data_IF_972950373227
#
_entry.id   IF_972950373227
#
_cell.length_a   1.000
_cell.length_b   1.000
_cell.length_c   1.000
_cell.angle_alpha   90.00
_cell.angle_beta   90.00
_cell.angle_gamma   90.00
#
_symmetry.space_group_name_H-M   'P 1'
#
loop_
_entity.id
_entity.type
_entity.pdbx_description
1 polymer ?
#
# COMPACT_ATOMS: atom_id res chain seq x y z
N UNK A 1 4.64 14.63 18.85
CA UNK A 1 5.12 14.58 17.31
C UNK A 1 5.71 13.07 17.57
N UNK A 2 5.14 12.57 16.05
CA UNK A 2 5.33 11.60 15.20
C UNK A 2 6.70 11.38 15.51
N UNK A 3 7.27 9.65 16.00
CA UNK A 3 8.31 9.57 15.98
C UNK A 3 8.55 8.24 15.01
N UNK A 4 9.38 8.68 14.22
CA UNK A 4 9.99 7.39 13.59
C UNK A 4 10.07 6.13 14.53
N UNK A 5 9.56 4.58 13.53
CA UNK A 5 10.43 3.95 14.10
C UNK A 5 11.70 3.30 13.44
N UNK A 6 12.25 3.81 12.64
CA UNK A 6 12.99 3.48 11.40
C UNK A 6 14.60 3.63 12.23
N UNK A 7 15.57 3.30 12.03
CA UNK A 7 17.13 3.74 12.35
C UNK A 7 17.81 4.18 11.60
N UNK A 8 17.01 3.74 10.01
CA UNK A 8 18.02 3.90 8.55
C UNK A 8 16.79 4.29 7.97
N UNK A 9 16.76 5.09 6.80
CA UNK A 9 15.55 5.06 5.75
C UNK A 9 15.87 4.68 4.18
N UNK A 10 15.42 4.06 3.68
CA UNK A 10 16.04 3.31 2.50
C UNK A 10 15.46 4.07 1.54
N UNK A 11 13.99 4.69 1.70
CA UNK A 11 12.84 5.36 0.63
C UNK A 11 12.41 6.25 0.99
N UNK A 12 11.85 7.12 0.32
CA UNK A 12 11.44 8.31 0.96
C UNK A 12 10.56 8.75 -0.71
N UNK A 13 9.00 8.84 -0.26
CA UNK A 13 8.82 8.72 -1.82
C UNK A 13 7.01 9.61 -1.46
N UNK A 14 6.72 10.64 -1.96
CA UNK A 14 5.24 11.19 -1.84
C UNK A 14 4.27 10.59 -2.49
N UNK A 15 3.11 10.21 -1.77
CA UNK A 15 2.17 9.28 -1.77
C UNK A 15 0.77 9.86 -1.20
N UNK A 16 -0.23 8.98 -1.55
CA UNK A 16 -1.46 9.51 -1.10
C UNK A 16 -2.07 7.89 -0.44
N UNK A 17 -3.05 8.81 0.58
CA UNK A 17 -3.27 8.12 1.80
C UNK A 17 -4.57 7.45 1.39
N UNK A 18 -4.96 6.07 1.27
CA UNK A 18 -6.47 6.21 0.78
C UNK A 18 -7.70 5.06 2.32
N UNK A 19 -6.81 5.12 3.46
CA UNK A 19 -7.60 4.78 4.50
C UNK A 19 -8.56 6.31 5.38
N UNK A 20 -9.71 5.69 5.45
CA UNK A 20 -10.41 6.80 5.68
C UNK A 20 -10.62 7.94 4.43
N UNK A 21 -10.46 9.03 5.14
CA UNK A 21 -10.68 10.19 4.01
C UNK A 21 -8.98 10.47 3.42
N UNK A 22 -9.41 10.53 1.81
CA UNK A 22 -7.78 10.44 1.79
C UNK A 22 -6.94 11.91 1.83
N UNK A 23 -5.30 11.54 1.63
CA UNK A 23 -4.76 12.48 2.55
C UNK A 23 -3.52 12.25 1.77
N UNK A 24 -2.74 13.32 1.50
CA UNK A 24 -1.54 13.42 1.36
C UNK A 24 -0.47 13.61 1.96
N UNK A 25 0.75 12.90 1.49
CA UNK A 25 2.07 13.19 2.35
C UNK A 25 3.13 12.53 1.81
N UNK A 26 3.98 11.40 2.59
CA UNK A 26 5.30 10.65 2.13
C UNK A 26 5.22 9.40 2.94
N UNK A 27 5.39 8.30 2.03
CA UNK A 27 5.92 7.19 2.54
C UNK A 27 6.94 6.97 2.72
N UNK A 28 7.69 6.84 3.80
CA UNK A 28 9.05 5.88 4.23
C UNK A 28 9.33 4.96 3.95
N UNK A 29 9.92 3.80 3.65
CA UNK A 29 10.36 2.78 3.83
C UNK A 29 11.80 2.66 4.64
N UNK A 30 11.72 1.98 5.77
CA UNK A 30 12.93 1.76 6.50
C UNK A 30 13.51 0.38 6.86
N UNK A 31 14.57 0.57 8.08
CA UNK A 31 15.15 -0.51 7.92
C UNK A 31 14.10 -1.45 9.15
N UNK A 32 13.23 -0.45 9.96
CA UNK A 32 11.84 -1.95 10.21
C UNK A 32 10.82 -1.86 10.62
N UNK A 33 9.89 -0.43 9.41
CA UNK A 33 8.93 -0.56 9.10
C UNK A 33 8.64 0.46 7.88
N UNK A 34 7.70 0.20 7.55
CA UNK A 34 6.52 1.19 6.19
C UNK A 34 5.77 2.44 7.60
N UNK A 35 6.06 3.26 7.06
CA UNK A 35 5.79 4.74 7.19
C UNK A 35 4.82 5.35 6.89
N UNK A 36 3.56 6.18 6.99
CA UNK A 36 3.17 7.50 6.12
C UNK A 36 3.09 8.62 7.07
N UNK A 37 3.07 9.49 6.99
CA UNK A 37 3.08 10.93 7.36
C UNK A 37 2.47 12.01 6.75
N UNK A 38 1.02 12.24 6.84
CA UNK A 38 0.40 13.21 6.29
C UNK A 38 1.27 14.63 6.24
N UNK A 39 1.02 15.31 5.28
CA UNK A 39 1.78 16.46 4.95
C UNK A 39 1.20 17.53 5.81
N UNK A 40 0.01 17.78 5.84
CA UNK A 40 -0.93 18.64 6.48
C UNK A 40 -0.65 18.69 8.09
N UNK A 41 -0.72 17.49 8.97
CA UNK A 41 -0.89 17.15 9.88
C UNK A 41 -0.04 15.62 10.05
N UNK A 42 1.05 16.30 11.13
CA UNK A 42 2.30 14.95 11.76
C UNK A 42 1.81 14.26 12.08
N UNK A 43 0.74 14.65 13.17
CA UNK A 43 0.39 13.59 14.44
C UNK A 43 -0.52 12.62 13.20
N UNK A 44 -0.91 12.60 12.34
CA UNK A 44 -1.95 11.79 11.25
C UNK A 44 -1.22 11.04 10.36
N UNK A 45 -0.56 9.84 11.60
CA UNK A 45 0.67 9.10 10.26
C UNK A 45 0.22 7.45 10.74
N UNK A 46 0.93 6.21 9.92
CA UNK A 46 0.52 5.33 9.81
C UNK A 46 1.73 4.77 10.03
N UNK A 47 2.22 3.72 10.92
CA UNK A 47 3.66 2.81 11.27
C UNK A 47 3.28 1.37 11.34
N UNK A 48 3.95 0.77 10.16
CA UNK A 48 3.62 -0.75 9.99
C UNK A 48 4.90 -1.47 9.77
N UNK A 49 5.09 -2.02 11.50
CA UNK A 49 6.47 -2.84 11.54
C UNK A 49 6.59 -3.67 10.62
N UNK A 50 7.66 -4.43 10.11
CA UNK A 50 7.39 -4.95 8.76
C UNK A 50 7.05 -6.87 9.69
N UNK A 51 7.01 -6.84 10.52
CA UNK A 51 6.35 -7.93 11.15
C UNK A 51 5.02 -7.97 11.71
N UNK A 52 4.72 -7.28 11.72
CA UNK A 52 3.15 -7.08 11.44
C UNK A 52 2.47 -6.84 9.78
N UNK A 53 3.00 -7.18 9.15
CA UNK A 53 2.50 -7.21 7.72
C UNK A 53 2.12 -8.53 7.59
N UNK A 54 0.78 -8.88 7.04
CA UNK A 54 0.45 -10.07 6.59
C UNK A 54 0.91 -10.54 4.99
N UNK A 55 0.40 -9.67 4.27
CA UNK A 55 0.92 -9.30 2.93
C UNK A 55 0.71 -8.05 2.32
N UNK A 56 1.00 -8.16 1.05
CA UNK A 56 0.77 -6.41 0.25
C UNK A 56 0.13 -7.02 -0.93
N UNK A 57 -0.93 -6.47 -1.40
CA UNK A 57 -1.55 -6.72 -2.71
C UNK A 57 -1.22 -5.30 -3.77
N UNK A 58 -1.13 -6.09 -4.70
CA UNK A 58 -0.79 -4.85 -5.82
C UNK A 58 -1.65 -5.17 -6.88
N UNK A 59 -2.22 -3.77 -6.46
CA UNK A 59 -3.56 -3.47 -8.49
C UNK A 59 -2.51 -3.96 -9.46
N UNK A 60 -2.36 -4.18 -10.25
CA UNK A 60 -1.91 -3.99 -11.69
C UNK A 60 -2.38 -4.21 -12.84
N UNK A 61 -1.83 -3.70 -13.44
CA UNK A 61 -2.55 -3.46 -14.83
C UNK A 61 -1.92 -3.46 -16.37
N UNK A 62 -2.08 -3.79 -17.46
CA UNK A 62 -1.24 -3.37 -18.59
C UNK A 62 -0.21 -4.68 -18.35
N UNK A 63 -0.52 -5.75 -17.69
CA UNK A 63 0.27 -6.67 -17.38
C UNK A 63 1.36 -6.59 -16.83
N UNK A 64 1.10 -5.93 -15.53
CA UNK A 64 2.29 -5.30 -14.55
C UNK A 64 2.65 -4.13 -14.73
N UNK A 65 2.89 -3.43 -16.04
CA UNK A 65 3.36 -2.47 -16.66
C UNK A 65 3.13 -1.24 -15.50
N UNK A 66 1.37 -1.29 -15.25
CA UNK A 66 1.24 0.00 -14.41
C UNK A 66 1.09 -0.60 -12.64
N UNK A 67 1.27 0.03 -11.84
CA UNK A 67 0.74 -0.30 -10.24
C UNK A 67 -0.05 0.94 -9.85
N UNK A 68 -1.50 1.32 -10.34
CA UNK A 68 -1.90 2.35 -9.69
C UNK A 68 -2.09 2.61 -7.82
N UNK A 69 -2.42 1.63 -7.57
CA UNK A 69 -2.19 1.42 -5.81
C UNK A 69 -1.77 0.04 -5.45
N UNK A 70 -1.36 0.14 -4.04
CA UNK A 70 -1.06 -1.45 -3.30
C UNK A 70 -1.51 -0.98 -1.87
N UNK A 71 -2.27 -2.43 -1.28
CA UNK A 71 -2.79 -2.37 -0.13
C UNK A 71 -2.05 -3.29 0.76
N UNK A 72 -1.67 -2.90 2.19
CA UNK A 72 -1.13 -3.54 3.11
C UNK A 72 -1.79 -3.95 3.95
N UNK A 73 -1.89 -5.44 3.84
CA UNK A 73 -2.89 -6.14 4.61
C UNK A 73 -2.04 -6.84 6.39
N UNK A 74 -2.30 -6.10 7.65
CA UNK A 74 -1.40 -5.96 8.43
C UNK A 74 -2.38 -7.25 9.33
N UNK A 75 -1.39 -8.06 10.33
CA UNK A 75 -2.30 -9.82 10.89
C UNK A 75 -3.66 -9.20 11.78
N UNK A 76 -3.79 -7.43 12.21
CA UNK A 76 -4.99 -7.49 13.04
C UNK A 76 -5.34 -6.76 12.71
N UNK A 77 -5.22 -5.74 11.91
CA UNK A 77 -6.01 -4.78 10.50
C UNK A 77 -5.51 -4.60 9.19
N UNK A 78 -6.52 -3.99 8.76
CA UNK A 78 -6.35 -3.63 6.81
C UNK A 78 -7.63 -3.33 6.32
N UNK A 79 -7.40 -3.41 5.07
CA UNK A 79 -6.45 -2.66 4.43
C UNK A 79 -6.07 -1.45 4.10
N UNK A 80 -4.28 -0.91 4.60
CA UNK A 80 -3.82 0.54 4.24
C UNK A 80 -3.77 0.35 3.32
N UNK A 81 -4.30 1.38 2.28
CA UNK A 81 -4.26 1.56 0.50
C UNK A 81 -3.55 3.02 0.55
N UNK A 82 -2.27 3.11 -0.39
CA UNK A 82 -1.55 4.24 -0.34
C UNK A 82 -0.77 4.04 -2.18
N UNK A 83 -0.62 4.90 -2.84
CA UNK A 83 -0.25 5.01 -4.16
C UNK A 83 0.66 6.05 -3.78
N UNK A 84 1.99 5.61 -4.35
CA UNK A 84 3.17 5.95 -4.29
C UNK A 84 3.67 7.18 -5.97
N UNK A 85 4.45 8.01 -5.71
CA UNK A 85 5.15 8.68 -7.17
C UNK A 85 5.59 7.34 -7.71
N UNK A 86 6.12 6.04 -7.16
CA UNK A 86 6.65 4.84 -7.78
C UNK A 86 6.54 3.87 -6.88
N UNK A 87 5.29 3.24 -7.46
CA UNK A 87 5.01 2.17 -6.72
C UNK A 87 5.59 0.90 -7.16
N UNK A 88 6.49 1.01 -8.20
CA UNK A 88 7.01 -0.19 -8.34
C UNK A 88 8.08 -0.04 -7.55
N UNK A 89 8.73 0.77 -7.29
CA UNK A 89 10.16 1.07 -6.19
C UNK A 89 9.98 0.86 -5.04
N UNK A 90 8.40 1.43 -4.88
CA UNK A 90 8.08 1.27 -3.48
C UNK A 90 7.95 -0.25 -2.64
N UNK A 91 7.58 -1.15 -3.65
CA UNK A 91 6.82 -2.66 -3.32
C UNK A 91 8.22 -3.29 -3.76
N UNK A 92 8.98 -2.78 -4.64
CA UNK A 92 10.72 -3.59 -4.07
C UNK A 92 11.00 -3.40 -3.10
N UNK A 93 11.19 -2.21 -2.35
CA UNK A 93 11.72 -1.88 -1.06
C UNK A 93 10.78 -2.82 -0.16
N UNK A 94 9.71 -2.80 -0.34
CA UNK A 94 8.94 -2.92 0.79
C UNK A 94 9.70 -5.06 0.98
N UNK A 95 9.29 -5.93 -0.38
CA UNK A 95 9.22 -6.55 -0.73
C UNK A 95 10.70 -7.28 -0.36
N UNK A 96 11.96 -6.83 -0.22
CA UNK A 96 12.86 -7.03 0.50
C UNK A 96 13.20 -7.11 2.03
N UNK A 97 11.77 -6.48 2.41
CA UNK A 97 11.77 -7.15 4.11
C UNK A 97 10.84 -8.02 4.60
N UNK A 98 9.85 -8.37 3.77
CA UNK A 98 8.62 -9.19 3.56
C UNK A 98 8.51 -10.41 2.90
N UNK A 99 9.42 -10.55 1.43
CA UNK A 99 9.88 -11.67 0.73
C UNK A 99 8.91 -11.82 -0.14
N UNK A 100 9.54 -12.06 -1.54
CA UNK A 100 8.61 -12.16 -2.21
C UNK A 100 6.85 -12.81 -2.31
N UNK A 101 6.89 -13.59 -1.25
CA UNK A 101 5.76 -14.56 -1.12
C UNK A 101 4.46 -13.69 -0.95
N UNK A 102 5.40 -12.67 -0.03
CA UNK A 102 4.18 -11.98 0.54
C UNK A 102 3.50 -10.48 0.11
N UNK A 103 4.07 -10.43 -1.36
CA UNK A 103 3.58 -9.49 -2.17
C UNK A 103 2.77 -10.38 -3.42
N UNK A 104 1.14 -9.81 -3.40
CA UNK A 104 0.38 -10.62 -4.20
C UNK A 104 0.23 -9.01 -5.34
N UNK A 105 0.02 -9.80 -6.08
CA UNK A 105 -0.78 -9.19 -7.73
C UNK A 105 -2.56 -9.61 -7.16
N UNK A 106 -3.09 -8.18 -7.44
CA UNK A 106 -4.60 -8.47 -7.07
C UNK A 106 -4.97 -7.57 -8.42
N UNK A 107 -5.42 -8.31 -9.33
CA UNK A 107 -5.75 -8.20 -10.57
C UNK A 107 -7.44 -7.40 -10.07
N UNK A 108 -7.60 -7.56 -8.81
CA UNK A 108 -9.32 -7.30 -8.92
C UNK A 108 -9.59 -6.48 -7.87
N UNK A 109 -8.13 -5.68 -7.76
CA UNK A 109 -8.71 -4.36 -6.72
C UNK A 109 -8.90 -2.58 -7.67
N UNK A 110 -8.64 -2.75 -8.73
CA UNK A 110 -8.91 -1.91 -9.71
C UNK A 110 -10.19 -2.07 -11.01
N UNK A 111 -9.84 -3.38 -11.23
CA UNK A 111 -11.01 -4.41 -12.21
C UNK A 111 -11.71 -4.21 -11.17
N UNK A 112 -11.99 -4.29 -10.35
CA UNK A 112 -13.28 -4.22 -9.66
C UNK A 112 -14.06 -2.97 -8.96
N UNK A 113 -13.03 -1.87 -8.90
CA UNK A 113 -13.28 -0.50 -9.01
C UNK A 113 -13.38 -0.15 -10.27
N UNK A 114 -12.20 -0.18 -10.92
CA UNK A 114 -12.45 0.06 -12.49
C UNK A 114 -13.35 -0.79 -13.36
N UNK A 115 -13.24 -1.75 -13.63
CA UNK A 115 -13.64 -2.55 -14.78
C UNK A 115 -15.57 -2.19 -14.40
N UNK A 116 -15.31 -1.47 -13.30
CA UNK A 116 -16.33 -1.47 -13.28
C UNK A 116 -17.06 -2.18 -12.54
N UNK A 117 -17.70 -1.57 -11.56
CA UNK A 117 -18.96 -2.16 -10.78
C UNK A 117 -19.66 -3.30 -11.46
N UNK A 118 -19.67 -3.21 -12.83
CA UNK A 118 -19.70 -4.18 -13.86
C UNK A 118 -19.43 -5.41 -13.31
N UNK A 119 -17.75 -5.56 -13.16
CA UNK A 119 -17.45 -6.81 -13.36
C UNK A 119 -17.77 -7.37 -12.27
N UNK A 120 -18.04 -6.86 -10.90
CA UNK A 120 -18.06 -7.17 -10.13
C UNK A 120 -19.67 -7.43 -9.61
N UNK A 121 -20.21 -6.97 -10.32
CA UNK A 121 -21.91 -7.70 -10.01
C UNK A 121 -21.96 -8.24 -10.63
N UNK A 122 -21.50 -8.57 -12.22
CA UNK A 122 -21.68 -10.04 -12.78
C UNK A 122 -21.08 -10.74 -11.84
N UNK A 123 -19.99 -10.96 -11.26
CA UNK A 123 -18.81 -12.08 -10.47
C UNK A 123 -20.57 -12.34 -9.20
N UNK A 124 -20.89 -11.34 -7.99
CA UNK A 124 -21.76 -11.77 -7.42
C UNK A 124 -23.18 -11.61 -7.96
N UNK A 125 -23.51 -11.74 -9.49
CA UNK A 125 -24.62 -12.19 -9.59
C UNK A 125 -24.97 -13.32 -10.52
N UNK A 126 -23.88 -13.91 -10.04
CA UNK A 126 -23.54 -15.69 -11.00
C UNK A 126 -23.76 -16.35 -9.40
N UNK A 127 -23.00 -16.16 -8.42
CA UNK A 127 -23.10 -16.49 -7.20
C UNK A 127 -24.50 -16.64 -6.24
#
# INVERSE_FOLDING_TARGET
>A
MAQSQNTKVELTTPASSFSGLSSYGNVMVGDRAFEYYNEKNVEDFIQIPWDEIDHVAASVMFGGRLIPRFAIFTRQNGPYAFSTRNNHATLRAIRDHIGNEKVVRSLNFLDVVGAGLRGIWRRIARR
#
